data_IF_379772553424
#
_entry.id   IF_379772553424
#
_cell.length_a   1.000
_cell.length_b   1.000
_cell.length_c   1.000
_cell.angle_alpha   90.00
_cell.angle_beta   90.00
_cell.angle_gamma   90.00
#
_symmetry.space_group_name_H-M   'P 1'
#
loop_
_entity.id
_entity.type
_entity.pdbx_description
1 polymer ?
#
# COMPACT_ATOMS: atom_id res chain seq x y z
N UNK A 1 6.82 9.98 22.01
CA UNK A 1 5.62 9.76 22.76
C UNK A 1 5.11 9.44 23.59
N UNK A 2 4.31 9.08 24.80
CA UNK A 2 4.52 8.48 25.83
C UNK A 2 3.73 7.18 26.03
N UNK A 3 2.80 6.89 24.90
CA UNK A 3 2.27 5.59 24.65
C UNK A 3 2.13 5.30 23.44
N UNK A 4 1.92 4.04 22.88
CA UNK A 4 1.92 3.60 21.58
C UNK A 4 1.02 4.17 20.32
N UNK A 5 2.21 4.30 19.42
CA UNK A 5 1.61 4.70 18.00
C UNK A 5 1.45 3.70 17.01
N UNK A 6 -0.19 3.45 16.65
CA UNK A 6 -0.68 2.37 16.46
C UNK A 6 -0.60 2.79 14.83
N UNK A 7 -0.26 3.57 14.50
CA UNK A 7 -0.60 4.19 13.13
C UNK A 7 -0.01 5.82 12.67
N UNK A 8 0.22 5.83 11.43
CA UNK A 8 0.89 6.84 10.67
C UNK A 8 0.49 7.37 8.99
N UNK A 9 0.15 8.23 8.54
CA UNK A 9 0.25 8.83 7.89
C UNK A 9 0.93 9.84 7.23
N UNK A 10 1.02 10.05 5.97
CA UNK A 10 1.36 11.45 5.41
C UNK A 10 1.05 11.89 4.62
N UNK A 11 0.85 13.47 4.62
CA UNK A 11 -0.04 14.25 3.56
C UNK A 11 1.31 14.65 2.29
N UNK A 12 0.48 15.31 1.43
CA UNK A 12 1.08 15.70 0.08
C UNK A 12 2.01 17.07 0.81
N UNK A 13 2.89 17.43 1.78
CA UNK A 13 3.63 18.24 2.02
C UNK A 13 4.84 17.82 2.54
N UNK A 14 4.46 16.37 3.42
CA UNK A 14 5.50 15.10 3.71
C UNK A 14 5.45 15.48 5.23
N UNK A 15 3.92 16.21 5.50
CA UNK A 15 3.89 16.50 7.23
C UNK A 15 3.60 14.99 7.65
N UNK A 16 4.37 14.66 8.85
CA UNK A 16 3.30 13.01 9.26
C UNK A 16 2.86 13.53 10.31
N UNK A 17 1.46 12.33 10.27
CA UNK A 17 0.32 11.85 11.41
C UNK A 17 1.04 11.16 12.13
N UNK A 18 0.79 10.81 13.29
CA UNK A 18 0.82 9.90 14.56
C UNK A 18 -0.02 10.22 15.31
N UNK A 19 -0.89 8.52 15.34
CA UNK A 19 -1.92 8.41 15.82
C UNK A 19 -1.97 7.11 16.62
N UNK A 20 -2.21 7.10 17.82
CA UNK A 20 -2.71 6.05 19.16
C UNK A 20 -2.93 6.47 20.53
N UNK A 21 -2.12 5.53 21.19
CA UNK A 21 -2.70 5.92 22.72
C UNK A 21 -2.18 6.71 23.16
N UNK A 22 -0.92 7.56 22.75
CA UNK A 22 -0.05 8.87 23.68
C UNK A 22 -0.80 10.16 23.80
N UNK A 23 -0.35 10.38 24.89
CA UNK A 23 -1.22 11.81 25.46
C UNK A 23 -0.31 12.84 25.67
N UNK A 24 1.04 12.60 24.90
CA UNK A 24 2.06 13.60 24.93
C UNK A 24 3.05 13.41 23.85
N UNK A 25 4.04 14.19 23.14
CA UNK A 25 4.72 14.27 22.49
C UNK A 25 5.97 15.18 22.69
N UNK A 26 7.37 14.89 23.22
CA UNK A 26 8.34 15.61 23.55
C UNK A 26 8.40 16.81 24.52
N UNK A 27 7.10 16.86 25.52
CA UNK A 27 6.77 17.83 26.31
C UNK A 27 5.75 18.53 25.69
N UNK A 28 5.24 18.45 24.25
CA UNK A 28 4.12 18.95 23.72
C UNK A 28 2.57 18.50 24.20
N UNK A 29 1.63 18.61 25.04
CA UNK A 29 0.70 17.61 25.27
C UNK A 29 -0.08 17.81 24.04
N UNK A 30 -0.26 16.41 23.64
CA UNK A 30 -1.16 15.68 22.27
C UNK A 30 -1.63 14.82 22.56
N UNK A 31 -3.40 14.79 23.06
CA UNK A 31 -3.91 13.68 23.12
C UNK A 31 -4.28 12.47 21.48
N UNK A 32 -3.93 11.97 22.03
CA UNK A 32 -3.38 10.07 20.76
C UNK A 32 -3.66 10.79 19.47
N UNK A 33 -3.24 12.17 19.21
CA UNK A 33 -2.85 12.41 17.89
C UNK A 33 -1.97 13.90 17.55
N UNK A 34 -0.84 13.52 16.83
CA UNK A 34 0.06 14.77 16.66
C UNK A 34 0.83 14.73 15.23
N UNK A 35 1.02 15.74 14.79
CA UNK A 35 1.78 16.11 13.23
C UNK A 35 3.25 16.75 13.66
N UNK A 36 3.73 15.93 12.76
CA UNK A 36 5.33 16.52 12.85
C UNK A 36 5.45 17.16 11.46
N UNK A 37 5.95 18.39 11.64
CA UNK A 37 6.16 18.88 10.27
C UNK A 37 7.81 18.94 9.41
N UNK A 38 8.58 18.11 9.84
CA UNK A 38 10.08 18.07 9.63
C UNK A 38 10.87 18.68 10.69
N UNK A 39 10.31 19.50 11.60
CA UNK A 39 11.24 19.70 12.67
C UNK A 39 10.56 19.74 13.96
N UNK A 40 9.52 20.07 14.21
CA UNK A 40 8.62 20.04 15.66
C UNK A 40 7.43 19.03 15.47
N UNK A 41 7.03 18.92 17.11
CA UNK A 41 5.43 18.33 16.86
C UNK A 41 5.14 19.74 17.05
N UNK A 42 3.17 19.05 17.04
CA UNK A 42 2.08 19.92 17.11
C UNK A 42 1.19 18.85 17.32
N UNK A 43 0.54 19.53 18.58
CA UNK A 43 -1.07 18.72 18.57
C UNK A 43 -1.91 19.22 17.39
N UNK A 44 -3.04 18.43 17.28
CA UNK A 44 -4.21 18.68 16.70
C UNK A 44 -4.91 19.35 17.48
N UNK A 45 -5.48 20.90 17.55
CA UNK A 45 -6.15 20.87 18.32
C UNK A 45 -5.99 20.55 19.96
N UNK A 46 -7.19 20.25 20.39
CA UNK A 46 -7.07 19.04 21.44
C UNK A 46 -7.05 17.73 21.42
N UNK A 47 -7.06 17.46 20.48
CA UNK A 47 -6.99 16.08 19.97
C UNK A 47 -8.44 15.19 20.29
N UNK A 48 -7.78 13.81 20.50
CA UNK A 48 -9.36 12.99 20.96
C UNK A 48 -9.11 12.04 22.21
N UNK A 49 -10.27 12.06 22.99
CA UNK A 49 -10.49 11.57 23.96
C UNK A 49 -9.91 9.43 24.36
N UNK A 50 -9.78 9.56 23.30
CA UNK A 50 -9.08 7.74 23.24
C UNK A 50 -8.44 7.47 21.74
N UNK A 51 -8.00 6.14 21.78
CA UNK A 51 -7.25 5.56 20.58
C UNK A 51 -7.30 5.50 19.36
N UNK A 52 -6.62 5.68 18.63
CA UNK A 52 -6.98 6.44 17.47
C UNK A 52 -6.15 5.04 16.44
N UNK A 53 -6.92 4.30 15.73
CA UNK A 53 -6.33 3.12 15.40
C UNK A 53 -5.74 3.09 13.63
N UNK A 54 -6.90 3.93 12.90
CA UNK A 54 -6.37 4.08 11.75
C UNK A 54 -6.69 5.24 11.35
N UNK A 55 -5.52 5.72 9.90
CA UNK A 55 -5.60 6.74 9.61
C UNK A 55 -5.16 6.89 7.71
N UNK A 56 -6.04 7.97 7.39
CA UNK A 56 -5.64 8.33 6.20
C UNK A 56 -6.00 9.95 5.34
N UNK A 57 -4.79 9.91 4.93
CA UNK A 57 -4.88 11.41 4.25
C UNK A 57 -5.72 11.19 2.68
N UNK A 58 -6.76 12.23 2.58
CA UNK A 58 -7.72 12.24 1.43
C UNK A 58 -6.43 13.25 0.42
N UNK A 59 -6.70 13.31 -0.51
CA UNK A 59 -6.38 13.50 -1.60
C UNK A 59 -6.14 15.48 -1.86
N UNK A 60 -7.49 16.34 -1.03
CA UNK A 60 -7.42 17.03 -0.49
C UNK A 60 -6.56 17.76 0.38
N UNK A 61 -5.81 16.78 0.94
CA UNK A 61 -4.94 17.00 1.95
C UNK A 61 -5.57 17.09 3.34
N UNK A 62 -7.07 16.73 3.93
CA UNK A 62 -7.73 16.50 4.83
C UNK A 62 -7.13 15.34 5.33
N UNK A 63 -7.05 15.40 6.53
CA UNK A 63 -7.02 13.54 7.63
C UNK A 63 -7.93 13.24 8.21
N UNK A 64 -8.30 12.44 7.77
CA UNK A 64 -9.26 11.25 8.61
C UNK A 64 -8.58 10.05 9.58
N UNK A 65 -9.34 10.50 10.37
CA UNK A 65 -9.01 9.27 11.26
C UNK A 65 -9.96 8.38 12.11
N UNK A 66 -9.80 7.35 12.33
CA UNK A 66 -10.52 5.88 12.88
C UNK A 66 -9.97 6.00 14.53
N UNK A 67 -11.07 5.11 15.08
CA UNK A 67 -10.89 4.68 16.60
C UNK A 67 -11.94 4.38 17.02
N UNK A 68 -11.36 4.60 18.87
CA UNK A 68 -12.28 4.16 19.71
C UNK A 68 -13.14 5.71 20.81
N UNK A 69 -12.28 6.57 20.19
CA UNK A 69 -12.57 8.01 20.80
C UNK A 69 -14.47 8.27 20.47
N UNK A 70 -14.75 8.84 21.20
CA UNK A 70 -16.35 10.31 20.78
C UNK A 70 -15.86 11.03 20.67
N UNK A 71 -14.97 12.10 21.09
CA UNK A 71 -14.51 13.29 20.48
C UNK A 71 -13.05 13.56 19.79
N UNK A 72 -13.94 14.68 19.37
CA UNK A 72 -12.25 15.39 18.58
C UNK A 72 -12.54 17.02 18.62
N UNK A 73 -11.24 16.91 19.16
CA UNK A 73 -11.09 18.68 19.19
C UNK A 73 -12.33 19.29 20.11
N UNK A 74 -13.11 18.10 21.46
CA UNK A 74 -13.89 18.54 22.56
C UNK A 74 -15.50 18.59 21.35
N UNK A 75 -15.24 18.34 20.34
CA UNK A 75 -16.41 17.88 19.60
C UNK A 75 -17.05 16.46 19.27
N UNK A 76 -18.13 16.68 19.65
CA UNK A 76 -19.01 14.59 19.54
C UNK A 76 -18.65 14.36 18.03
N UNK A 77 -17.68 12.95 17.73
CA UNK A 77 -17.38 12.40 16.61
C UNK A 77 -17.51 10.81 15.99
N UNK A 78 -17.97 10.11 17.59
CA UNK A 78 -18.03 8.86 17.37
C UNK A 78 -17.46 8.38 16.68
N UNK A 79 -16.08 7.62 16.69
CA UNK A 79 -15.01 6.83 16.16
C UNK A 79 -14.62 7.27 14.80
N UNK A 80 -14.88 8.64 14.15
CA UNK A 80 -14.22 8.95 13.16
C UNK A 80 -14.54 10.47 12.79
N UNK A 81 -13.38 10.85 12.64
CA UNK A 81 -13.23 12.61 12.69
C UNK A 81 -12.20 13.13 11.37
N UNK A 82 -12.36 13.71 11.33
CA UNK A 82 -11.60 14.80 9.97
C UNK A 82 -10.83 16.08 10.66
N UNK A 83 -9.75 16.06 9.94
CA UNK A 83 -8.97 17.40 10.09
C UNK A 83 -8.63 17.86 9.14
N UNK A 84 -8.87 19.54 9.18
CA UNK A 84 -9.09 20.34 7.82
C UNK A 84 -7.66 20.91 7.93
N UNK A 85 -6.84 20.61 8.68
CA UNK A 85 -5.25 21.43 9.02
C UNK A 85 -5.31 22.95 10.09
N UNK A 86 -6.84 23.19 10.25
CA UNK A 86 -6.90 24.11 11.28
C UNK A 86 -7.65 23.55 12.24
N UNK A 87 -8.67 22.80 12.45
CA UNK A 87 -9.83 22.03 13.08
C UNK A 87 -10.53 21.14 12.72
N UNK A 88 -11.22 20.28 13.63
CA UNK A 88 -11.51 18.75 14.26
C UNK A 88 -13.21 19.33 13.51
N UNK A 89 -13.67 18.46 12.69
CA UNK A 89 -14.96 18.40 11.95
C UNK A 89 -15.62 16.92 12.43
N UNK A 90 -16.41 16.44 12.55
CA UNK A 90 -17.53 15.44 13.09
C UNK A 90 -17.63 15.01 11.88
N UNK A 91 -17.44 13.90 11.15
CA UNK A 91 -18.45 12.91 10.16
C UNK A 91 -19.99 12.85 10.66
N UNK A 92 -21.01 13.75 10.13
CA UNK A 92 -21.96 13.38 10.97
C UNK A 92 -22.19 13.64 12.22
N UNK A 93 -23.09 12.29 12.72
CA UNK A 93 -23.19 11.90 13.93
C UNK A 93 -22.27 10.48 14.36
N UNK A 94 -21.26 10.51 13.26
CA UNK A 94 -20.00 9.48 13.41
C UNK A 94 -20.46 8.23 13.18
N UNK A 95 -19.71 6.95 13.60
CA UNK A 95 -19.96 5.73 13.63
C UNK A 95 -19.71 5.25 14.92
N UNK A 96 -21.25 5.11 15.27
CA UNK A 96 -21.33 4.22 16.61
C UNK A 96 -21.00 2.47 17.19
N UNK A 97 -20.14 2.41 16.29
CA UNK A 97 -19.15 1.38 16.46
C UNK A 97 -17.49 1.69 16.60
N UNK A 98 -16.82 0.27 16.70
CA UNK A 98 -14.82 0.16 16.42
C UNK A 98 -15.01 0.54 14.77
N UNK A 99 -14.35 1.08 14.49
CA UNK A 99 -13.64 1.24 13.00
C UNK A 99 -11.61 1.08 12.84
N UNK A 100 -11.42 -0.05 12.52
CA UNK A 100 -10.23 -0.51 12.52
C UNK A 100 -9.78 -0.16 10.74
N UNK A 101 -10.87 0.52 10.24
CA UNK A 101 -9.60 0.59 8.73
C UNK A 101 -10.76 1.82 8.07
N UNK A 102 -9.75 2.20 6.97
CA UNK A 102 -10.13 3.24 6.24
C UNK A 102 -9.53 3.22 5.09
N UNK A 103 -10.26 3.78 3.90
CA UNK A 103 -10.03 4.07 2.55
C UNK A 103 -9.94 5.45 2.15
N UNK A 104 -9.43 5.84 1.14
CA UNK A 104 -10.13 6.90 0.14
C UNK A 104 -9.37 6.70 -1.17
N UNK A 105 -10.84 6.72 -1.66
CA UNK A 105 -10.56 6.69 -3.17
C UNK A 105 -9.71 7.98 -4.08
N UNK A 106 -9.27 7.59 -4.84
CA UNK A 106 -8.63 9.00 -6.21
C UNK A 106 -9.88 10.74 -6.40
N UNK A 107 -11.08 9.55 -6.30
CA UNK A 107 -12.08 10.75 -5.79
C UNK A 107 -12.20 11.41 -4.87
N UNK A 108 -11.16 11.21 -3.69
CA UNK A 108 -11.53 11.38 -2.26
C UNK A 108 -12.72 11.35 -1.53
N UNK A 109 -13.15 9.90 -2.08
CA UNK A 109 -14.26 9.55 -1.08
C UNK A 109 -13.66 8.50 -0.29
N UNK A 110 -14.32 8.92 1.08
CA UNK A 110 -13.95 7.76 2.26
C UNK A 110 -14.71 7.13 2.79
N UNK A 111 -14.19 5.67 3.15
CA UNK A 111 -14.89 4.54 3.44
C UNK A 111 -13.84 4.16 4.55
N UNK A 112 -15.02 3.45 5.52
CA UNK A 112 -14.63 2.83 6.78
C UNK A 112 -15.17 1.92 6.99
N UNK A 113 -14.94 0.91 7.80
CA UNK A 113 -15.13 -0.72 8.13
C UNK A 113 -15.70 -0.11 9.17
N UNK A 114 -16.85 -0.84 9.86
CA UNK A 114 -17.51 -0.68 11.05
C UNK A 114 -17.54 -2.51 11.70
N UNK A 115 -17.30 -2.71 12.49
CA UNK A 115 -17.17 -4.08 13.12
C UNK A 115 -18.48 -3.56 14.68
N UNK A 116 -19.24 -4.52 14.22
CA UNK A 116 -20.27 -4.43 15.59
C UNK A 116 -20.74 -5.97 15.79
N UNK A 117 -21.46 -6.60 16.63
CA UNK A 117 -22.26 -7.61 17.39
C UNK A 117 -23.55 -7.52 16.59
N UNK A 118 -23.87 -8.22 16.04
CA UNK A 118 -25.29 -8.00 15.08
C UNK A 118 -26.25 -8.98 16.15
N UNK A 119 -27.76 -9.03 15.91
CA UNK A 119 -28.94 -9.01 16.48
C UNK A 119 -28.81 -10.83 17.40
N UNK A 120 -28.29 -11.31 16.76
CA UNK A 120 -27.94 -13.25 16.92
C UNK A 120 -26.26 -13.27 17.68
N UNK A 121 -25.80 -11.97 18.06
CA UNK A 121 -24.34 -12.42 18.60
C UNK A 121 -23.26 -12.29 18.14
N UNK A 122 -23.75 -12.75 16.69
CA UNK A 122 -22.51 -12.61 15.75
C UNK A 122 -21.44 -11.54 15.59
N UNK A 123 -20.18 -11.45 15.26
CA UNK A 123 -19.34 -10.45 15.31
C UNK A 123 -19.38 -10.25 13.83
N UNK A 124 -19.87 -9.23 13.15
CA UNK A 124 -19.81 -8.17 11.42
C UNK A 124 -19.29 -7.21 11.37
N UNK A 125 -18.99 -6.85 9.95
CA UNK A 125 -18.95 -5.67 9.51
C UNK A 125 -19.78 -5.48 8.66
N UNK A 126 -19.96 -3.50 8.67
CA UNK A 126 -20.08 -3.64 7.63
C UNK A 126 -18.98 -2.21 6.78
N UNK A 127 -19.03 -2.23 5.74
CA UNK A 127 -18.34 -1.14 5.27
C UNK A 127 -19.27 0.29 4.63
N UNK A 128 -19.01 1.57 4.87
CA UNK A 128 -19.80 2.70 4.99
C UNK A 128 -18.39 3.48 4.05
N UNK A 129 -19.73 4.51 3.15
CA UNK A 129 -18.95 5.65 2.38
C UNK A 129 -19.68 6.81 3.15
N UNK A 130 -18.70 7.63 3.35
CA UNK A 130 -18.87 9.51 3.28
C UNK A 130 -19.28 10.13 2.09
N UNK A 131 -20.25 10.67 2.11
CA UNK A 131 -20.40 10.98 0.49
C UNK A 131 -20.58 12.72 0.82
N UNK A 132 -19.97 13.41 1.88
CA UNK A 132 -19.71 14.71 2.49
C UNK A 132 -20.65 15.42 2.92
N UNK A 133 -21.19 14.61 3.46
CA UNK A 133 -22.39 15.01 4.62
C UNK A 133 -23.08 13.57 5.49
N UNK A 134 -23.24 12.72 5.16
CA UNK A 134 -23.85 11.31 5.64
C UNK A 134 -22.95 9.90 5.62
N UNK A 135 -23.27 9.22 6.31
CA UNK A 135 -22.86 7.68 6.19
C UNK A 135 -23.68 7.11 5.31
N UNK A 136 -23.35 6.14 4.62
CA UNK A 136 -23.83 5.24 3.86
C UNK A 136 -23.46 3.77 3.76
N UNK A 137 -24.08 2.28 4.25
CA UNK A 137 -23.43 1.67 4.50
C UNK A 137 -23.57 0.92 2.60
N UNK A 138 -22.53 0.28 2.47
CA UNK A 138 -22.26 -0.84 1.04
C UNK A 138 -23.07 -1.64 1.11
N UNK A 139 -24.43 -1.90 0.79
CA UNK A 139 -25.08 -2.85 0.74
C UNK A 139 -25.40 -3.54 2.25
N UNK A 140 -25.76 -4.75 2.11
CA UNK A 140 -25.92 -5.27 3.76
C UNK A 140 -25.00 -5.72 4.22
N UNK A 141 -23.59 -5.15 4.29
CA UNK A 141 -22.29 -5.89 5.40
C UNK A 141 -21.80 -7.08 4.89
N UNK A 142 -21.33 -7.33 5.71
CA UNK A 142 -19.99 -8.83 5.43
C UNK A 142 -20.74 -9.24 7.38
N UNK A 143 -20.62 -10.99 6.84
CA UNK A 143 -20.98 -11.70 8.13
C UNK A 143 -19.85 -12.24 8.87
N UNK A 144 -18.94 -11.12 8.86
CA UNK A 144 -17.92 -11.29 9.83
C UNK A 144 -16.82 -10.33 9.44
N UNK A 145 -15.40 -10.09 10.16
CA UNK A 145 -14.66 -9.40 10.58
C UNK A 145 -13.84 -9.17 8.71
N UNK A 146 -13.68 -7.89 8.77
CA UNK A 146 -13.05 -6.84 7.88
C UNK A 146 -11.81 -6.39 8.42
N UNK A 147 -10.56 -6.43 7.60
CA UNK A 147 -8.92 -6.41 8.44
C UNK A 147 -8.60 -5.33 7.41
N UNK A 148 -8.99 -5.43 6.06
CA UNK A 148 -8.31 -4.63 5.32
C UNK A 148 -9.10 -3.88 4.09
N UNK A 149 -9.22 -3.05 3.93
CA UNK A 149 -9.53 -2.14 2.27
C UNK A 149 -8.63 -1.27 2.03
N UNK A 150 -9.04 -1.60 0.50
CA UNK A 150 -8.70 -0.87 -0.81
C UNK A 150 -9.73 -0.28 -1.64
N UNK A 151 -8.88 1.18 -2.11
CA UNK A 151 -9.92 1.41 -3.22
C UNK A 151 -9.08 1.83 -4.91
N UNK A 152 -9.48 1.01 -5.38
CA UNK A 152 -8.84 2.14 -7.13
C UNK A 152 -9.39 2.97 -7.72
N UNK A 153 -8.71 3.40 -8.52
CA UNK A 153 -8.75 3.99 -9.24
C UNK A 153 -10.29 4.91 -10.04
N UNK A 154 -10.83 3.67 -10.01
CA UNK A 154 -12.13 3.55 -10.86
C UNK A 154 -13.33 3.60 -9.81
N UNK A 155 -13.09 3.62 -8.70
CA UNK A 155 -14.08 3.82 -7.54
C UNK A 155 -14.48 2.88 -6.88
N UNK A 156 -13.40 1.22 -7.12
CA UNK A 156 -14.08 0.47 -6.71
C UNK A 156 -13.57 0.26 -5.53
N UNK A 157 -13.87 -0.42 -4.67
CA UNK A 157 -13.86 -0.71 -2.83
C UNK A 157 -13.75 -2.15 -2.79
N UNK A 158 -12.35 -2.51 -2.32
CA UNK A 158 -12.05 -3.99 -1.94
C UNK A 158 -11.95 -3.70 -0.58
N UNK A 159 -13.12 -5.18 0.01
CA UNK A 159 -12.65 -5.47 1.44
C UNK A 159 -12.10 -7.03 1.69
N UNK A 160 -11.44 -7.23 2.27
CA UNK A 160 -10.98 -8.45 3.14
C UNK A 160 -10.91 -8.42 4.03
N UNK A 161 -11.12 -9.95 4.79
CA UNK A 161 -10.88 -10.38 6.24
C UNK A 161 -11.00 -12.02 6.25
N UNK A 162 -12.13 -12.19 7.25
CA UNK A 162 -12.64 -13.45 8.04
C UNK A 162 -14.06 -13.16 7.99
N UNK A 163 -14.72 -13.50 6.74
CA UNK A 163 -16.15 -13.24 6.55
C UNK A 163 -16.30 -14.42 4.96
N UNK A 164 -17.79 -14.65 5.60
CA UNK A 164 -18.09 -15.85 3.99
C UNK A 164 -19.32 -14.86 2.66
N UNK A 165 -19.81 -13.98 3.70
CA UNK A 165 -20.63 -12.92 2.74
C UNK A 165 -20.31 -11.48 2.49
N UNK A 166 -20.78 -11.24 1.80
CA UNK A 166 -21.02 -9.28 1.61
C UNK A 166 -22.07 -9.36 0.84
N UNK A 167 -22.62 -8.25 1.12
CA UNK A 167 -23.99 -7.59 0.77
C UNK A 167 -24.97 -8.25 0.62
N UNK A 168 -25.02 -9.57 1.25
CA UNK A 168 -25.68 -11.00 1.10
C UNK A 168 -25.74 -12.05 -0.34
N UNK A 169 -24.37 -11.82 -0.47
CA UNK A 169 -24.30 -12.61 -1.83
C UNK A 169 -22.77 -13.52 -1.06
N UNK A 170 -22.85 -14.82 -1.44
CA UNK A 170 -21.83 -15.65 -1.30
C UNK A 170 -20.38 -15.07 -1.77
N UNK A 171 -19.33 -14.45 -0.80
CA UNK A 171 -18.34 -13.90 -0.95
C UNK A 171 -16.93 -14.22 -0.08
N UNK A 172 -15.55 -15.32 -0.09
CA UNK A 172 -14.95 -15.56 0.81
C UNK A 172 -13.73 -14.87 0.63
N UNK A 173 -13.65 -14.03 2.16
CA UNK A 173 -12.86 -13.85 2.53
C UNK A 173 -12.46 -12.16 2.09
N UNK A 174 -13.06 -12.46 0.56
CA UNK A 174 -13.17 -10.74 -0.28
C UNK A 174 -13.78 -10.51 -0.71
N UNK A 175 -14.49 -9.04 -0.82
CA UNK A 175 -15.14 -9.03 -1.91
C UNK A 175 -15.19 -7.73 -2.84
N UNK A 176 -15.42 -7.41 -3.88
CA UNK A 176 -15.43 -5.42 -4.69
C UNK A 176 -16.61 -4.81 -4.45
N UNK A 177 -16.70 -3.77 -4.14
CA UNK A 177 -17.91 -2.79 -4.68
C UNK A 177 -17.63 -2.12 -5.67
N UNK A 178 -18.65 -2.53 -6.54
CA UNK A 178 -18.49 -1.64 -7.87
C UNK A 178 -19.10 0.06 -8.19
N UNK A 179 -19.54 0.31 -6.89
CA UNK A 179 -20.33 1.49 -6.57
C UNK A 179 -21.70 1.50 -6.52
N UNK A 180 -22.43 0.08 -6.91
CA UNK A 180 -23.38 -0.04 -6.50
C UNK A 180 -24.07 -1.75 -5.65
N UNK A 181 -23.32 -2.56 -6.16
CA UNK A 181 -23.42 -3.72 -5.32
C UNK A 181 -22.18 -4.58 -5.01
N UNK A 182 -21.55 -5.44 -3.71
CA UNK A 182 -21.16 -6.36 -3.76
C UNK A 182 -20.81 -7.28 -4.89
N UNK A 183 -19.79 -7.56 -5.27
CA UNK A 183 -19.70 -8.81 -5.35
C UNK A 183 -18.76 -9.99 -5.18
N UNK A 184 -18.35 -11.32 -5.60
CA UNK A 184 -17.54 -11.84 -4.88
C UNK A 184 -16.08 -11.93 -6.18
N UNK A 185 -15.26 -11.87 -5.91
CA UNK A 185 -13.54 -11.72 -7.02
C UNK A 185 -13.49 -13.38 -6.86
N UNK A 186 -14.79 -13.99 -8.16
CA UNK A 186 -14.04 -15.15 -8.49
C UNK A 186 -14.67 -16.00 -7.87
N UNK A 187 -14.35 -17.12 -7.27
CA UNK A 187 -14.61 -18.03 -6.02
C UNK A 187 -14.12 -17.63 -4.56
N UNK A 188 -13.56 -16.79 -4.64
CA UNK A 188 -12.90 -15.66 -3.75
C UNK A 188 -11.86 -16.85 -2.87
N UNK A 189 -11.52 -16.22 -1.82
CA UNK A 189 -10.47 -17.02 -0.88
C UNK A 189 -10.89 -18.30 0.80
N UNK A 190 -10.07 -19.22 -0.25
CA UNK A 190 -10.49 -19.97 1.12
C UNK A 190 -9.18 -21.11 1.20
N UNK A 191 -9.68 -22.00 2.29
CA UNK A 191 -8.38 -22.73 3.30
C UNK A 191 -8.95 -23.12 4.32
N UNK A 192 -8.63 -23.25 5.64
CA UNK A 192 -8.63 -23.97 6.95
C UNK A 192 -9.81 -23.03 7.54
N UNK A 193 -10.37 -23.45 8.56
CA UNK A 193 -11.62 -22.59 9.05
C UNK A 193 -11.06 -21.02 9.69
N UNK A 194 -10.11 -20.61 10.44
CA UNK A 194 -9.76 -19.95 10.67
C UNK A 194 -8.49 -18.57 10.22
N UNK A 195 -8.50 -19.14 8.33
CA UNK A 195 -7.81 -18.25 7.58
C UNK A 195 -8.67 -17.06 7.09
N UNK A 196 -7.78 -16.06 7.02
CA UNK A 196 -7.90 -14.42 6.73
C UNK A 196 -7.28 -13.91 5.45
N UNK A 197 -7.94 -13.20 4.91
CA UNK A 197 -7.04 -11.85 4.02
C UNK A 197 -6.71 -11.00 5.06
N UNK A 198 -5.63 -10.87 5.42
CA UNK A 198 -4.73 -9.41 6.94
C UNK A 198 -4.51 -8.53 5.48
N UNK A 199 -3.97 -8.52 4.35
CA UNK A 199 -3.46 -7.05 3.43
C UNK A 199 -3.86 -7.13 2.58
N UNK A 200 -4.00 -5.78 1.88
CA UNK A 200 -4.25 -5.75 0.02
C UNK A 200 -3.26 -4.82 -0.18
N UNK A 201 -2.78 -5.02 -1.32
CA UNK A 201 -2.07 -3.90 -2.04
C UNK A 201 -2.49 -3.87 -3.64
N UNK A 202 -2.80 -2.84 -4.16
CA UNK A 202 -3.05 -2.40 -5.33
C UNK A 202 -1.42 -1.87 -6.18
N UNK A 203 -1.35 -2.77 -7.18
CA UNK A 203 -0.08 -1.79 -7.89
C UNK A 203 -1.22 -0.18 -9.05
N UNK A 204 0.02 0.32 -9.86
CA UNK A 204 -0.37 1.31 -10.60
C UNK A 204 -1.02 0.53 -11.97
N UNK A 205 -1.42 -0.74 -12.01
CA UNK A 205 -2.05 -1.01 -12.99
C UNK A 205 -3.51 -1.48 -12.88
N UNK A 206 -3.96 -1.62 -11.51
CA UNK A 206 -4.90 -2.06 -10.66
C UNK A 206 -5.01 -3.48 -10.78
N UNK A 207 -4.34 -4.04 -10.33
CA UNK A 207 -3.74 -5.31 -9.79
C UNK A 207 -4.12 -5.26 -8.28
N UNK A 208 -4.74 -6.40 -7.44
CA UNK A 208 -4.83 -6.53 -6.54
C UNK A 208 -4.08 -7.58 -6.08
N UNK A 209 -3.40 -7.49 -5.16
CA UNK A 209 -2.51 -7.96 -3.99
C UNK A 209 -3.02 -8.45 -2.81
N UNK A 210 -3.66 -10.02 -2.55
CA UNK A 210 -4.19 -10.23 -0.93
C UNK A 210 -2.95 -11.29 -0.28
N UNK A 211 -2.57 -10.62 1.19
CA UNK A 211 -1.74 -11.54 1.42
C UNK A 211 -2.80 -12.02 2.94
N UNK A 212 -2.29 -13.31 3.39
CA UNK A 212 -3.27 -13.37 4.76
C UNK A 212 -2.19 -15.42 5.19
N UNK A 213 -3.65 -15.66 5.65
CA UNK A 213 -3.37 -17.24 6.13
C UNK A 213 -4.69 -17.77 5.58
N UNK A 214 -3.87 -18.45 4.15
CA UNK A 214 -5.13 -19.14 3.31
C UNK A 214 -3.99 -19.92 2.31
N UNK A 215 -5.08 -20.97 1.62
CA UNK A 215 -4.25 -22.09 0.93
C UNK A 215 -4.75 -21.61 -0.70
N UNK A 216 -5.96 -21.21 -0.53
CA UNK A 216 -6.71 -21.45 -1.96
C UNK A 216 -7.38 -19.96 -2.31
N UNK A 217 -7.14 -19.62 -3.73
CA UNK A 217 -7.55 -18.21 -4.42
C UNK A 217 -8.20 -18.67 -5.77
N UNK A 218 -9.35 -18.35 -5.89
CA UNK A 218 -10.24 -18.35 -6.87
C UNK A 218 -10.38 -20.44 -7.62
N UNK A 219 -10.28 -20.60 -6.50
CA UNK A 219 -10.64 -22.70 -6.59
C UNK A 219 -9.11 -23.21 -6.83
N UNK A 220 -8.03 -22.07 -7.11
CA UNK A 220 -6.56 -22.47 -7.52
C UNK A 220 -5.95 -22.75 -6.12
N UNK A 221 -4.67 -23.30 -5.73
CA UNK A 221 -3.96 -23.52 -4.91
C UNK A 221 -2.93 -21.98 -4.95
N UNK A 222 -3.26 -21.62 -3.79
CA UNK A 222 -2.35 -19.95 -3.73
C UNK A 222 -1.99 -20.08 -2.22
N UNK A 223 -0.83 -20.50 -1.47
CA UNK A 223 -0.31 -20.37 -0.27
C UNK A 223 -0.01 -19.16 0.00
N UNK A 224 -0.56 -17.86 1.13
CA UNK A 224 -0.58 -16.61 1.95
C UNK A 224 -0.44 -15.90 0.62
N UNK A 225 -0.85 -15.67 -0.12
CA UNK A 225 -0.49 -14.80 -1.41
C UNK A 225 -1.49 -14.95 -2.67
N UNK A 226 -2.22 -14.04 -3.52
CA UNK A 226 -2.82 -14.48 -4.40
C UNK A 226 -2.44 -13.08 -5.55
N UNK A 227 -2.94 -12.81 -6.67
CA UNK A 227 -2.90 -11.49 -7.17
C UNK A 227 -4.90 -11.86 -8.11
N UNK A 228 -5.20 -10.76 -8.42
CA UNK A 228 -6.52 -10.37 -9.28
C UNK A 228 -6.51 -10.09 -10.09
N UNK A 229 -6.26 -10.02 -11.30
CA UNK A 229 -5.97 -9.57 -11.88
C UNK A 229 -7.53 -8.42 -13.08
N UNK A 230 -8.65 -8.21 -12.04
CA UNK A 230 -9.85 -7.67 -12.54
C UNK A 230 -10.57 -9.03 -13.20
N UNK A 231 -10.67 -10.02 -13.34
CA UNK A 231 -11.02 -11.35 -13.76
C UNK A 231 -10.96 -12.32 -13.37
N UNK A 232 -9.92 -12.73 -12.92
CA UNK A 232 -9.16 -13.94 -12.72
C UNK A 232 -7.93 -14.08 -11.17
N UNK A 233 -8.35 -14.79 -10.32
CA UNK A 233 -7.56 -14.97 -9.48
C UNK A 233 -5.95 -16.04 -10.06
N UNK A 234 -4.46 -15.50 -9.92
CA UNK A 234 -3.70 -16.46 -10.00
C UNK A 234 -2.92 -15.89 -8.91
N UNK A 235 -2.07 -17.68 -8.43
CA UNK A 235 -1.28 -17.69 -7.60
C UNK A 235 0.22 -17.03 -8.29
N UNK A 236 0.56 -16.66 -6.87
CA UNK A 236 1.85 -16.35 -7.14
C UNK A 236 3.35 -17.36 -6.88
N UNK A 237 3.50 -17.92 -8.40
CA UNK A 237 4.02 -19.05 -8.07
C UNK A 237 3.23 -20.30 -6.95
N UNK A 238 4.38 -20.99 -6.05
CA UNK A 238 3.97 -22.00 -4.94
C UNK A 238 3.33 -20.89 -3.76
N UNK A 239 3.48 -19.51 -3.57
CA UNK A 239 3.03 -18.91 -2.71
C UNK A 239 3.95 -19.12 -1.46
N UNK A 240 3.18 -18.86 0.11
CA UNK A 240 4.28 -18.24 1.03
C UNK A 240 3.96 -20.00 1.72
N UNK A 241 5.24 -20.64 2.81
CA UNK A 241 5.15 -21.32 3.58
C UNK A 241 4.22 -21.18 4.96
N UNK A 242 3.64 -19.69 5.35
CA UNK A 242 3.06 -19.26 6.52
C UNK A 242 2.59 -17.47 6.03
N UNK A 243 2.60 -17.45 7.25
CA UNK A 243 1.17 -16.45 6.87
C UNK A 243 2.20 -14.78 6.89
N UNK A 244 1.20 -13.92 5.32
CA UNK A 244 1.63 -12.68 4.73
C UNK A 244 0.82 -11.49 5.85
N UNK A 245 1.65 -10.64 6.32
CA UNK A 245 1.07 -9.73 7.34
C UNK A 245 1.12 -7.99 6.85
N UNK A 246 1.74 -8.28 5.73
CA UNK A 246 1.40 -6.62 5.30
C UNK A 246 2.25 -6.59 3.81
N UNK A 247 1.86 -6.01 2.58
CA UNK A 247 2.36 -5.95 1.18
C UNK A 247 2.35 -4.53 1.13
N UNK A 248 3.54 -4.38 0.25
CA UNK A 248 4.16 -2.88 -0.37
C UNK A 248 4.33 -3.12 -1.43
N UNK A 249 3.92 -2.53 -2.76
CA UNK A 249 4.23 -2.26 -4.39
C UNK A 249 4.84 -1.00 -4.15
N UNK A 250 6.19 -1.57 -4.70
CA UNK A 250 7.07 0.14 -4.77
C UNK A 250 6.84 0.71 -6.53
N UNK A 251 7.09 1.85 -6.84
CA UNK A 251 7.24 2.80 -7.36
C UNK A 251 7.50 2.15 -9.04
N UNK A 252 8.38 0.69 -9.10
CA UNK A 252 8.84 0.22 -9.87
C UNK A 252 7.55 -1.23 -10.51
N UNK A 253 6.87 -1.63 -9.69
CA UNK A 253 5.73 -2.59 -9.68
C UNK A 253 6.45 -3.42 -9.06
N UNK A 254 7.46 -3.80 -7.88
CA UNK A 254 7.66 -4.71 -7.82
C UNK A 254 7.22 -4.58 -6.02
N UNK A 255 6.38 -6.57 -6.30
CA UNK A 255 5.25 -6.29 -4.55
C UNK A 255 6.53 -6.78 -3.50
N UNK A 256 6.22 -6.54 -2.49
CA UNK A 256 7.23 -6.79 -1.72
C UNK A 256 6.33 -7.37 0.07
N UNK A 257 6.55 -8.69 0.16
CA UNK A 257 5.33 -9.56 1.17
C UNK A 257 6.25 -10.17 2.45
N UNK A 258 5.32 -9.68 3.53
CA UNK A 258 6.30 -9.37 4.65
C UNK A 258 5.37 -10.50 5.55
N UNK A 259 5.96 -10.82 6.97
CA UNK A 259 4.99 -11.98 7.48
C UNK A 259 5.84 -12.68 8.12
N UNK A 260 5.31 -13.75 8.81
CA UNK A 260 5.61 -14.59 9.40
C UNK A 260 5.94 -16.37 7.97
N UNK A 261 6.95 -16.32 7.86
CA UNK A 261 7.12 -17.42 6.88
C UNK A 261 8.80 -17.63 6.25
N UNK A 262 8.96 -19.10 5.99
CA UNK A 262 10.32 -19.11 5.58
C UNK A 262 10.53 -19.29 4.34
N UNK A 263 9.59 -19.62 3.61
CA UNK A 263 9.94 -19.59 1.93
C UNK A 263 8.72 -19.42 1.02
N UNK A 264 9.31 -18.60 -0.18
CA UNK A 264 8.18 -17.79 -0.55
C UNK A 264 8.38 -18.52 -2.34
N UNK A 265 7.38 -18.89 -3.33
CA UNK A 265 7.83 -19.77 -3.89
C UNK A 265 8.98 -20.78 -4.66
N UNK A 266 8.86 -21.35 -3.34
CA UNK A 266 10.15 -22.47 -3.23
C UNK A 266 11.35 -21.45 -3.13
N UNK A 267 11.54 -20.43 -2.94
CA UNK A 267 12.91 -19.74 -2.42
C UNK A 267 12.77 -19.46 -1.21
N UNK A 268 14.30 -20.44 -0.40
CA UNK A 268 14.43 -20.00 1.40
C UNK A 268 13.96 -17.94 1.05
N UNK A 269 13.31 -17.54 1.97
CA UNK A 269 12.85 -16.30 2.08
C UNK A 269 12.40 -15.92 3.52
N UNK A 270 13.11 -15.36 4.72
CA UNK A 270 12.47 -15.61 5.99
C UNK A 270 12.15 -14.09 5.93
N UNK A 271 10.91 -14.10 6.35
CA UNK A 271 9.80 -13.22 6.81
C UNK A 271 9.71 -11.90 5.74
N UNK A 272 10.30 -12.06 4.54
CA UNK A 272 10.50 -11.09 3.61
C UNK A 272 10.76 -11.63 2.22
N UNK A 273 10.06 -11.31 0.96
CA UNK A 273 10.29 -11.43 0.31
C UNK A 273 9.96 -10.55 -1.59
N UNK A 274 10.53 -10.16 -2.29
CA UNK A 274 9.94 -9.55 -3.75
C UNK A 274 9.92 -10.61 -4.97
N UNK A 275 8.37 -9.84 -5.73
CA UNK A 275 7.82 -10.85 -6.28
C UNK A 275 8.26 -9.45 -7.32
N UNK A 276 8.43 -10.18 -8.67
CA UNK A 276 9.13 -8.78 -9.99
C UNK A 276 7.64 -9.27 -11.12
N UNK A 277 6.94 -9.87 -10.91
CA UNK A 277 5.65 -10.09 -11.51
C UNK A 277 6.03 -11.76 -12.34
N UNK A 278 7.25 -12.32 -12.18
CA UNK A 278 7.38 -13.61 -12.67
C UNK A 278 8.05 -14.47 -11.68
N UNK A 279 8.48 -13.77 -10.96
CA UNK A 279 9.16 -14.46 -9.88
C UNK A 279 9.35 -13.63 -8.36
N UNK A 280 9.50 -14.96 -7.37
CA UNK A 280 9.79 -14.85 -5.78
C UNK A 280 11.54 -14.50 -6.16
N UNK A 281 11.99 -13.73 -5.19
CA UNK A 281 13.07 -13.63 -4.81
C UNK A 281 13.46 -13.15 -3.22
N UNK A 282 14.59 -14.10 -2.70
CA UNK A 282 14.92 -13.28 -1.60
C UNK A 282 15.31 -12.24 -1.43
N UNK A 283 15.22 -11.46 -0.42
CA UNK A 283 16.11 -10.19 0.16
C UNK A 283 17.49 -10.70 1.07
N UNK A 284 18.54 -10.89 0.11
CA UNK A 284 19.68 -11.45 1.12
C UNK A 284 18.94 -13.17 1.93
N UNK A 285 19.94 -13.50 3.08
CA UNK A 285 19.31 -14.06 4.07
C UNK A 285 17.93 -13.69 4.80
N UNK A 286 17.23 -12.22 4.38
CA UNK A 286 15.90 -12.10 5.19
C UNK A 286 15.90 -11.97 6.32
N UNK A 287 15.10 -11.87 6.83
CA UNK A 287 14.38 -10.80 8.44
C UNK A 287 14.62 -12.69 9.70
N UNK A 288 15.03 -13.19 10.83
CA UNK A 288 15.52 -13.61 11.52
C UNK A 288 14.73 -12.91 13.16
N UNK A 289 13.38 -13.78 13.33
CA UNK A 289 12.79 -13.48 14.56
C UNK A 289 11.09 -14.03 13.98
N UNK A 290 10.38 -13.47 15.17
CA UNK A 290 8.95 -13.45 14.83
C UNK A 290 8.26 -13.46 13.33
N UNK A 291 8.21 -12.01 13.53
CA UNK A 291 7.43 -11.92 12.39
C UNK A 291 8.08 -9.81 12.03
N UNK A 292 7.75 -9.72 10.76
CA UNK A 292 7.63 -8.48 9.80
C UNK A 292 6.15 -8.11 10.23
N UNK A 293 5.63 -7.00 10.55
CA UNK A 293 4.74 -6.39 10.68
C UNK A 293 4.25 -5.51 10.12
N UNK A 294 5.11 -4.76 9.34
CA UNK A 294 5.18 -3.74 8.75
C UNK A 294 6.29 -3.35 7.61
N UNK A 295 6.03 -3.55 6.07
CA UNK A 295 6.87 -2.92 5.26
C UNK A 295 6.70 -2.14 4.27
N UNK A 296 7.43 -0.98 3.78
CA UNK A 296 7.02 0.14 2.93
C UNK A 296 8.65 0.07 1.96
N UNK A 297 8.48 1.00 0.74
CA UNK A 297 9.75 0.92 -0.06
C UNK A 297 9.71 3.19 0.06
N UNK A 298 11.24 3.16 -0.87
CA UNK A 298 10.69 4.55 -1.34
C UNK A 298 11.18 4.53 -2.53
N UNK A 299 10.90 5.48 -3.02
CA UNK A 299 11.26 6.10 -4.88
C UNK A 299 12.85 5.51 -5.08
N UNK A 300 13.36 5.22 -4.22
CA UNK A 300 15.34 4.78 -4.66
C UNK A 300 15.31 3.40 -4.64
N UNK A 301 14.40 2.84 -4.29
CA UNK A 301 14.11 1.46 -4.47
C UNK A 301 14.81 0.69 -2.78
N UNK A 302 15.21 1.55 -1.94
CA UNK A 302 15.04 0.82 -0.36
C UNK A 302 14.10 0.37 -0.14
N UNK A 303 14.18 -1.09 0.73
CA UNK A 303 12.99 -1.16 1.28
C UNK A 303 13.44 -1.44 2.79
N UNK A 304 11.74 -0.80 3.71
CA UNK A 304 12.10 -1.05 5.14
C UNK A 304 11.26 -2.17 5.60
N UNK A 305 11.72 -2.21 6.37
CA UNK A 305 10.65 -3.26 7.64
C UNK A 305 10.82 -3.36 8.99
N UNK A 306 9.95 -3.32 9.48
CA UNK A 306 9.82 -3.50 11.23
C UNK A 306 8.68 -4.33 11.62
N UNK A 307 9.05 -4.89 12.79
CA UNK A 307 8.05 -6.12 12.90
C UNK A 307 9.14 -6.46 14.66
N UNK A 308 9.00 -7.97 14.99
CA UNK A 308 9.44 -8.05 15.95
C UNK A 308 10.59 -9.43 15.69
N UNK A 309 11.89 -8.70 15.45
CA UNK A 309 12.79 -9.34 15.10
C UNK A 309 14.14 -8.85 15.53
N UNK A 310 15.22 -9.72 15.44
CA UNK A 310 16.35 -9.51 15.77
C UNK A 310 17.76 -9.24 14.98
N UNK A 311 17.16 -9.68 13.82
CA UNK A 311 18.20 -9.87 12.79
C UNK A 311 17.92 -9.53 11.14
N UNK A 312 18.85 -8.91 10.62
CA UNK A 312 19.02 -9.12 9.07
C UNK A 312 19.44 -8.91 8.28
N UNK A 313 19.44 -10.04 7.59
CA UNK A 313 20.50 -10.54 6.48
C UNK A 313 21.66 -10.89 7.26
N UNK A 314 21.04 -11.98 8.52
CA UNK A 314 22.07 -12.61 9.07
C UNK A 314 22.97 -11.79 10.06
N UNK A 315 23.02 -10.67 10.43
CA UNK A 315 23.67 -9.26 10.97
C UNK A 315 22.38 -9.14 11.97
N UNK A 316 22.96 -8.36 13.23
CA UNK A 316 22.42 -7.80 14.29
C UNK A 316 21.50 -6.71 13.59
N UNK A 317 19.86 -6.71 13.71
CA UNK A 317 19.08 -5.86 13.39
C UNK A 317 17.95 -6.14 14.16
N UNK A 318 17.61 -4.83 15.60
CA UNK A 318 16.34 -4.89 15.98
C UNK A 318 15.28 -4.11 15.94
N UNK A 319 14.10 -4.81 15.50
CA UNK A 319 12.94 -4.99 15.00
C UNK A 319 12.88 -3.43 13.62
N UNK A 320 13.79 -3.56 13.12
CA UNK A 320 13.77 -2.00 12.11
C UNK A 320 15.15 -2.19 11.32
N UNK A 321 14.91 -2.49 10.01
CA UNK A 321 16.21 -2.64 9.04
C UNK A 321 15.81 -2.10 7.81
N UNK A 322 16.60 -2.31 7.10
CA UNK A 322 16.28 -1.90 5.58
C UNK A 322 17.35 -2.26 4.42
N UNK A 323 17.04 -2.85 3.78
CA UNK A 323 17.56 -3.24 2.75
C UNK A 323 17.85 -2.04 1.78
N UNK A 324 19.05 -2.33 0.83
CA UNK A 324 19.40 -1.20 -0.14
C UNK A 324 20.05 -1.90 -1.29
N UNK A 325 18.44 -3.20 -2.22
CA UNK A 325 19.27 -3.47 -3.03
C UNK A 325 19.84 -4.90 -3.40
N UNK A 326 21.11 -4.70 -2.10
CA UNK A 326 22.08 -5.41 -2.22
C UNK A 326 22.27 -6.69 -0.79
N UNK A 327 22.35 -5.94 0.17
CA UNK A 327 22.89 -5.92 1.76
C UNK A 327 21.39 -5.38 2.68
N UNK A 328 21.58 -6.27 4.04
CA UNK A 328 20.48 -5.75 5.10
C UNK A 328 21.61 -4.88 5.92
N UNK A 329 21.00 -3.65 5.96
CA UNK A 329 21.35 -2.51 6.89
C UNK A 329 20.37 -2.69 8.64
N UNK A 330 20.59 -2.71 9.49
CA UNK A 330 20.71 -2.28 10.69
C UNK A 330 20.16 -0.64 10.58
N UNK A 331 19.11 0.07 10.72
CA UNK A 331 18.76 1.07 11.24
C UNK A 331 19.17 1.71 13.11
N UNK A 332 20.39 2.09 12.73
CA UNK A 332 21.22 2.22 14.25
C UNK A 332 20.77 1.25 14.99
N UNK A 333 20.76 1.27 16.07
CA UNK A 333 20.55 -0.05 17.37
C UNK A 333 19.20 -0.70 16.98
N UNK A 334 17.86 0.11 15.88
CA UNK A 334 16.91 -0.60 16.05
C UNK A 334 15.92 -0.15 17.50
N UNK A 335 15.23 -0.62 17.89
CA UNK A 335 14.16 -0.14 18.96
C UNK A 335 14.06 -1.32 19.95
N UNK A 336 13.29 -1.38 21.08
CA UNK A 336 13.58 -2.04 22.45
C UNK A 336 12.55 -2.98 22.41
N UNK A 337 11.57 -2.49 21.82
CA UNK A 337 9.92 -3.61 21.23
C UNK A 337 9.72 -3.19 19.43
N UNK A 338 8.42 -4.23 19.57
CA UNK A 338 8.13 -4.08 18.04
C UNK A 338 7.86 -3.02 17.49
N UNK A 339 7.81 -3.07 16.00
CA UNK A 339 7.04 -1.80 15.14
C UNK A 339 6.30 -2.51 14.64
N UNK A 340 5.16 -1.49 14.61
CA UNK A 340 3.65 -1.55 13.89
C UNK A 340 3.28 -1.18 12.86
N UNK A 341 4.11 0.33 12.87
CA UNK A 341 3.64 0.90 11.58
C UNK A 341 4.97 1.65 11.06
N UNK A 342 4.90 1.77 9.63
CA UNK A 342 5.59 2.27 8.90
C UNK A 342 5.46 3.65 8.09
N UNK A 343 6.32 4.55 7.74
CA UNK A 343 5.66 5.46 6.81
C UNK A 343 6.63 6.22 6.13
N UNK A 344 6.97 6.26 4.58
CA UNK A 344 7.77 7.11 4.23
C UNK A 344 7.51 8.61 4.01
N UNK A 345 8.20 9.53 4.50
CA UNK A 345 8.06 10.86 4.17
C UNK A 345 8.65 11.40 2.57
N UNK A 346 8.39 12.67 2.22
CA UNK A 346 8.19 12.86 1.03
C UNK A 346 9.98 13.28 0.88
N UNK A 347 10.41 13.89 2.02
CA UNK A 347 12.06 13.98 2.31
C UNK A 347 12.85 12.86 2.03
N UNK A 348 12.21 11.38 2.10
CA UNK A 348 13.03 10.24 2.12
C UNK A 348 13.39 9.83 3.30
N UNK A 349 12.71 10.55 4.63
CA UNK A 349 12.62 10.49 6.07
C UNK A 349 11.76 9.11 6.38
N UNK A 350 12.21 7.63 6.83
CA UNK A 350 11.37 6.84 7.10
C UNK A 350 11.13 6.93 8.63
N UNK A 351 9.27 7.02 8.63
CA UNK A 351 8.38 7.67 10.42
C UNK A 351 8.35 5.96 11.01
N UNK A 352 8.35 5.60 11.92
CA UNK A 352 8.66 4.80 12.35
C UNK A 352 7.37 4.63 13.55
N UNK A 353 6.52 3.45 13.91
CA UNK A 353 5.83 4.10 15.26
C UNK A 353 5.52 2.41 15.71
N UNK A 354 4.92 2.22 16.76
CA UNK A 354 5.51 0.93 17.82
C UNK A 354 4.91 1.15 19.26
N UNK A 355 5.26 -0.06 20.03
CA UNK A 355 4.86 -0.10 21.02
C UNK A 355 6.10 -0.03 22.21
N UNK A 356 7.73 0.78 21.49
CA UNK A 356 9.04 0.75 21.88
C UNK A 356 9.28 2.22 22.73
N UNK A 357 9.95 1.82 24.05
CA UNK A 357 10.65 2.87 24.53
C UNK A 357 12.13 3.72 24.59
N UNK A 358 12.48 2.85 23.41
CA UNK A 358 13.83 3.42 22.99
C UNK A 358 13.92 2.65 21.19
N UNK A 359 14.51 4.53 20.72
CA UNK A 359 14.94 3.50 19.31
C UNK A 359 16.66 4.89 18.99
N UNK A 360 17.42 3.71 18.20
CA UNK A 360 18.60 4.48 18.25
C UNK A 360 19.52 4.66 19.23
N UNK A 361 19.08 3.75 19.88
CA UNK A 361 20.02 4.03 21.32
C UNK A 361 19.34 5.50 22.27
N UNK A 362 18.64 6.52 21.71
CA UNK A 362 17.76 7.55 21.95
C UNK A 362 16.75 6.81 22.92
N UNK A 363 16.38 7.48 23.82
CA UNK A 363 15.15 7.66 24.57
C UNK A 363 14.04 8.51 23.03
N UNK A 364 12.92 7.08 23.10
CA UNK A 364 12.24 7.55 21.95
C UNK A 364 11.22 6.60 21.85
N UNK A 365 9.75 7.52 23.34
CA UNK A 365 8.70 6.12 22.80
C UNK A 365 8.30 6.12 21.93
N UNK A 366 7.92 5.19 21.45
CA UNK A 366 6.74 4.70 20.38
C UNK A 366 6.53 5.43 18.81
N UNK A 367 7.58 6.53 19.13
CA UNK A 367 8.00 6.86 17.97
C UNK A 367 9.42 6.86 17.30
N UNK A 368 9.65 6.93 16.32
CA UNK A 368 11.00 7.60 15.53
C UNK A 368 11.04 7.67 14.18
N UNK A 369 12.43 8.34 14.10
CA UNK A 369 12.12 9.36 12.60
C UNK A 369 13.84 8.54 12.25
N UNK A 370 14.02 7.77 10.98
CA UNK A 370 15.27 7.93 10.77
C UNK A 370 14.98 8.90 9.03
N UNK A 371 16.19 9.57 9.04
CA UNK A 371 16.48 10.24 8.11
C UNK A 371 17.85 9.15 7.15
N UNK A 372 17.14 9.12 5.86
CA UNK A 372 17.59 8.01 5.02
C UNK A 372 19.00 8.97 4.90
N UNK A 373 19.83 8.06 4.86
CA UNK A 373 21.39 8.43 4.03
C UNK A 373 21.13 8.91 3.01
N UNK A 374 21.71 10.74 2.81
CA UNK A 374 21.70 11.31 1.72
C UNK A 374 22.32 10.69 1.17
N UNK A 375 21.71 10.00 -0.51
CA UNK A 375 22.61 8.96 -1.28
C UNK A 375 23.60 9.74 -1.53
N UNK A 376 24.57 9.04 -1.18
CA UNK A 376 26.10 8.79 -1.54
C UNK A 376 26.02 8.12 -2.77
N UNK A 377 26.48 9.22 -3.70
CA UNK A 377 26.29 8.86 -5.76
C UNK A 377 27.38 7.32 -5.96
N UNK A 378 27.14 6.19 -5.10
CA UNK A 378 27.20 4.86 -5.67
C UNK A 378 26.21 3.71 -5.91
N UNK A 379 26.60 3.56 -7.33
CA UNK A 379 25.78 2.60 -7.76
C UNK A 379 25.35 1.67 -6.31
N UNK A 380 23.94 1.44 -6.40
CA UNK A 380 23.49 0.50 -5.49
C UNK A 380 23.38 -1.15 -6.12
N UNK A 381 24.31 -1.76 -6.11
CA UNK A 381 24.55 -3.82 -7.34
C UNK A 381 23.24 -4.16 -6.36
N UNK A 382 22.23 -4.53 -6.56
CA UNK A 382 21.58 -6.33 -6.54
C UNK A 382 20.28 -6.68 -6.66
N UNK A 383 19.44 -5.89 -7.11
CA UNK A 383 18.31 -6.27 -7.83
C UNK A 383 18.28 -5.55 -8.93
N UNK A 384 17.66 -6.46 -10.39
CA UNK A 384 17.65 -5.31 -11.28
C UNK A 384 17.41 -4.48 -11.18
N UNK A 385 17.54 -3.29 -11.03
CA UNK A 385 16.95 -2.50 -11.63
C UNK A 385 16.21 -2.49 -13.03
N UNK A 386 14.92 -2.04 -13.16
CA UNK A 386 14.42 -2.29 -14.51
C UNK A 386 15.63 -2.18 -15.51
N UNK A 387 15.79 -2.70 -16.45
CA UNK A 387 16.54 -3.15 -17.15
C UNK A 387 16.29 -1.57 -18.34
N UNK A 388 14.97 -1.24 -18.22
CA UNK A 388 14.77 -0.27 -18.61
C UNK A 388 13.44 0.70 -17.82
N UNK A 389 13.30 1.93 -17.86
CA UNK A 389 12.31 2.64 -16.97
C UNK A 389 11.60 3.66 -17.81
N UNK A 390 10.35 4.07 -17.98
CA UNK A 390 9.55 4.67 -19.07
C UNK A 390 8.88 5.97 -17.84
N UNK A 391 9.01 7.00 -18.84
CA UNK A 391 8.71 8.21 -17.42
C UNK A 391 7.72 9.09 -18.31
N UNK A 392 6.59 9.54 -17.91
CA UNK A 392 5.33 10.04 -18.60
C UNK A 392 5.38 10.55 -19.43
N UNK A 393 4.50 10.26 -20.60
CA UNK A 393 4.33 10.90 -21.80
C UNK A 393 3.86 12.20 -21.59
N UNK A 394 4.93 13.10 -22.48
CA UNK A 394 4.48 14.68 -22.38
C UNK A 394 4.57 15.27 -24.26
N UNK A 395 3.57 15.82 -24.33
CA UNK A 395 2.20 16.46 -23.27
C UNK A 395 1.49 15.08 -23.19
N UNK A 396 0.53 14.69 -21.98
CA UNK A 396 -0.61 14.20 -21.95
C UNK A 396 -1.34 14.60 -20.77
N UNK A 397 -2.31 14.57 -21.36
CA UNK A 397 -3.40 14.42 -22.25
C UNK A 397 -2.54 15.21 -23.74
N UNK A 398 -2.82 14.60 -24.70
CA UNK A 398 -1.86 15.02 -26.23
C UNK A 398 -3.22 15.01 -27.60
N UNK A 399 -2.84 15.79 -28.17
CA UNK A 399 -3.27 16.36 -30.05
C UNK A 399 -2.49 16.73 -30.97
N UNK A 400 -2.16 16.30 -31.90
CA UNK A 400 -2.42 14.77 -31.84
C UNK A 400 -1.19 13.60 -31.49
N UNK A 401 0.27 14.32 -30.97
CA UNK A 401 1.45 13.78 -30.80
C UNK A 401 1.93 14.01 -29.06
N UNK A 402 2.64 12.89 -29.08
CA UNK A 402 2.81 12.89 -27.84
C UNK A 402 4.96 12.13 -27.64
N UNK A 403 5.71 12.86 -26.67
CA UNK A 403 6.90 11.80 -26.63
C UNK A 403 6.83 11.27 -25.51
N UNK A 404 7.81 10.15 -25.79
CA UNK A 404 8.06 8.62 -24.48
C UNK A 404 9.29 8.79 -24.25
N UNK A 405 9.39 9.26 -23.18
CA UNK A 405 11.20 8.91 -22.55
C UNK A 405 10.84 8.04 -21.81
N UNK A 406 12.45 7.17 -22.54
CA UNK A 406 12.57 5.84 -21.52
C UNK A 406 14.09 6.21 -21.46
N UNK A 407 15.02 5.24 -20.64
CA UNK A 407 16.06 4.95 -19.90
C UNK A 407 16.64 3.23 -20.26
N UNK A 408 17.87 3.13 -20.72
CA UNK A 408 18.27 1.68 -20.55
C UNK A 408 19.38 2.10 -19.96
N UNK A 409 19.15 0.77 -18.79
CA UNK A 409 20.60 0.91 -18.25
C UNK A 409 21.77 0.24 -18.42
N UNK A 410 21.72 -0.68 -19.33
CA UNK A 410 22.40 -1.59 -20.29
C UNK A 410 21.89 -1.20 -21.59
N UNK A 411 23.29 -1.67 -22.61
CA UNK A 411 22.28 -2.12 -24.18
C UNK A 411 21.92 -3.13 -24.25
N UNK A 412 20.22 -3.11 -24.67
CA UNK A 412 19.37 -4.53 -25.05
C UNK A 412 18.74 -4.07 -26.11
N UNK A 413 17.93 -5.63 -26.57
CA UNK A 413 16.76 -5.29 -27.25
C UNK A 413 15.75 -4.07 -26.72
N UNK A 414 15.22 -3.29 -27.76
CA UNK A 414 14.31 -2.63 -27.23
C UNK A 414 12.91 -2.56 -27.90
N UNK A 415 11.57 -2.90 -27.07
CA UNK A 415 10.99 -2.80 -28.15
C UNK A 415 9.47 -2.55 -27.06
N UNK A 416 8.99 -0.94 -27.64
CA UNK A 416 8.40 -0.08 -27.28
C UNK A 416 7.23 0.30 -27.96
N UNK A 417 6.20 -0.40 -27.38
CA UNK A 417 4.73 -0.09 -28.31
C UNK A 417 3.40 0.35 -27.72
N UNK A 418 2.40 1.28 -28.20
CA UNK A 418 1.13 1.18 -27.99
C UNK A 418 0.30 0.46 -28.05
N UNK A 419 -0.54 0.42 -26.89
CA UNK A 419 -2.09 -0.95 -26.68
C UNK A 419 -3.04 -0.10 -26.39
N UNK A 420 -3.98 -0.84 -27.15
CA UNK A 420 -5.75 -0.25 -26.47
C UNK A 420 -5.76 -0.77 -24.91
N UNK A 421 -6.94 -0.64 -24.28
CA UNK A 421 -7.26 -0.88 -22.61
C UNK A 421 -7.65 -1.99 -22.96
N UNK A 422 -7.87 -3.12 -24.05
CA UNK A 422 -7.96 -4.40 -24.32
C UNK A 422 -6.88 -5.37 -24.46
N UNK A 423 -5.59 -4.64 -24.68
CA UNK A 423 -4.11 -5.15 -24.54
C UNK A 423 -3.85 -5.24 -26.29
N UNK A 424 -4.60 -5.27 -26.80
CA UNK A 424 -4.51 -5.42 -28.44
C UNK A 424 -3.14 -4.28 -28.77
N UNK A 425 -2.44 -4.44 -29.61
CA UNK A 425 -1.56 -3.56 -30.39
C UNK A 425 -1.84 -2.68 -31.21
N UNK A 426 -1.23 -1.76 -31.13
CA UNK A 426 -2.50 -0.31 -31.59
C UNK A 426 -0.94 -0.02 -32.84
N UNK A 427 0.35 0.35 -32.24
CA UNK A 427 1.36 0.56 -33.42
C UNK A 427 2.58 -0.48 -32.48
N UNK A 428 3.71 -0.53 -32.97
CA UNK A 428 5.38 -0.63 -32.35
C UNK A 428 6.05 0.78 -32.58
N UNK A 429 6.88 1.77 -31.62
CA UNK A 429 7.54 3.08 -31.76
C UNK A 429 8.76 2.37 -31.93
N UNK A 430 9.11 1.39 -31.28
CA UNK A 430 10.63 1.07 -31.23
C UNK A 430 10.80 -0.41 -31.39
N UNK A 431 11.55 -1.28 -32.08
CA UNK A 431 12.15 -2.86 -31.88
C UNK A 431 13.44 -2.94 -32.14
N UNK A 432 14.28 -2.05 -31.57
CA UNK A 432 15.44 -2.48 -32.14
C UNK A 432 16.61 -2.57 -30.99
N UNK A 433 17.86 -3.18 -30.99
CA UNK A 433 19.02 -2.66 -30.10
C UNK A 433 19.16 -1.69 -30.07
N UNK A 434 19.07 -0.83 -28.53
CA UNK A 434 19.70 0.68 -28.38
C UNK A 434 20.36 0.42 -27.14
N UNK A 435 21.66 1.30 -27.23
CA UNK A 435 22.61 1.41 -26.09
C UNK A 435 22.15 1.72 -24.56
N UNK A 436 22.90 1.44 -23.83
CA UNK A 436 22.75 2.28 -22.03
C UNK A 436 22.23 3.94 -22.35
N UNK A 437 21.17 4.65 -21.49
CA UNK A 437 21.50 5.72 -21.70
C UNK A 437 20.00 6.36 -21.84
N UNK A 438 19.63 7.39 -22.09
CA UNK A 438 18.19 7.83 -22.46
C UNK A 438 18.09 8.33 -23.91
N UNK A 439 16.25 7.71 -24.13
CA UNK A 439 16.01 7.66 -25.34
C UNK A 439 14.44 7.98 -25.62
N UNK A 440 14.28 8.30 -26.41
CA UNK A 440 12.58 9.24 -27.06
C UNK A 440 12.36 8.47 -28.69
N UNK A 441 10.81 8.58 -28.09
CA UNK A 441 10.12 7.69 -29.20
C UNK A 441 8.82 8.66 -29.50
N UNK A 442 8.61 9.14 -30.25
CA UNK A 442 6.89 10.03 -31.06
C UNK A 442 5.75 8.91 -31.05
N UNK A 443 4.77 9.60 -30.89
CA UNK A 443 3.53 9.00 -31.36
C UNK A 443 2.60 9.99 -31.51
N UNK A 444 2.22 9.50 -32.69
CA UNK A 444 0.97 10.74 -33.59
C UNK A 444 0.09 10.35 -33.43
N UNK A 445 -0.88 9.32 -32.23
CA UNK A 445 -2.09 9.26 -32.27
C UNK A 445 -2.45 8.77 -33.83
N UNK A 446 -1.63 7.30 -34.13
CA UNK A 446 -2.18 6.75 -35.84
C UNK A 446 -1.40 5.38 -34.81
N UNK A 447 -2.35 4.07 -35.94
CA UNK A 447 -2.14 3.04 -35.65
C UNK A 447 -0.88 2.52 -36.75
N UNK A 448 -0.43 1.33 -36.58
CA UNK A 448 0.79 0.79 -37.63
C UNK A 448 0.28 0.81 -38.91
N UNK A 449 -1.09 1.29 -39.60
CA UNK A 449 -1.39 1.55 -40.96
C UNK A 449 -1.40 2.85 -40.89
N UNK A 450 -1.46 3.95 -40.39
CA UNK A 450 -1.47 5.10 -40.83
C UNK A 450 -2.73 5.59 -40.41
N UNK A 451 -3.47 5.08 -40.04
CA UNK A 451 -4.99 5.12 -39.89
C UNK A 451 -5.44 5.92 -37.92
N UNK A 452 -5.70 7.43 -38.27
CA UNK A 452 -6.04 7.84 -37.00
C UNK A 452 -6.84 7.50 -36.08
N UNK A 453 -6.11 7.16 -34.64
CA UNK A 453 -6.71 6.09 -33.62
C UNK A 453 -8.16 7.02 -33.15
N UNK A 454 -9.26 6.53 -32.18
CA UNK A 454 -10.22 7.14 -32.04
C UNK A 454 -9.57 7.95 -30.37
N UNK A 455 -10.38 9.26 -29.78
CA UNK A 455 -9.88 9.60 -29.02
C UNK A 455 -10.11 8.74 -27.90
N UNK A 456 -9.42 8.74 -26.73
CA UNK A 456 -9.41 7.81 -25.45
C UNK A 456 -7.94 7.35 -24.56
N UNK A 457 -7.99 6.59 -23.63
CA UNK A 457 -7.02 6.03 -22.85
C UNK A 457 -6.33 4.95 -23.64
N UNK A 458 -4.66 4.74 -24.26
CA UNK A 458 -3.95 3.89 -24.73
C UNK A 458 -2.97 3.69 -23.77
N UNK A 459 -2.26 2.31 -23.52
CA UNK A 459 -1.17 2.19 -22.89
C UNK A 459 0.54 2.21 -23.65
N UNK A 460 1.17 2.81 -23.24
CA UNK A 460 2.73 2.86 -24.07
C UNK A 460 3.21 1.44 -23.03
N UNK A 461 3.72 0.60 -23.54
CA UNK A 461 4.55 -0.48 -22.99
C UNK A 461 6.26 -0.19 -23.60
N UNK A 462 7.13 -0.19 -22.62
CA UNK A 462 8.79 -0.78 -23.11
C UNK A 462 9.15 -1.50 -22.71
N UNK A 463 9.75 -2.36 -23.00
CA UNK A 463 10.31 -4.00 -22.88
C UNK A 463 11.78 -3.94 -23.07
N UNK A 464 13.03 -4.56 -22.41
CA UNK A 464 14.36 -4.61 -22.56
C UNK A 464 14.67 -5.76 -21.35
N UNK A 465 15.60 -6.68 -22.16
CA UNK A 465 16.34 -7.28 -21.05
C UNK A 465 15.41 -8.23 -20.25
N UNK A 466 14.45 -8.53 -20.59
CA UNK A 466 13.35 -9.56 -20.14
C UNK A 466 12.62 -8.63 -19.10
N UNK A 467 12.30 -7.53 -18.90
CA UNK A 467 11.72 -6.42 -17.89
C UNK A 467 11.17 -5.44 -19.22
N UNK A 468 9.89 -4.77 -18.13
CA UNK A 468 8.98 -3.76 -19.26
C UNK A 468 8.47 -2.91 -18.19
N UNK A 469 8.10 -1.92 -19.11
CA UNK A 469 7.29 -0.25 -17.94
C UNK A 469 6.19 -0.01 -18.50
N UNK A 470 5.37 0.54 -18.33
CA UNK A 470 3.89 0.78 -18.76
C UNK A 470 3.55 2.31 -18.45
N UNK A 471 3.08 2.93 -19.02
CA UNK A 471 2.68 4.13 -18.57
C UNK A 471 1.33 4.18 -19.42
N UNK A 472 0.39 5.35 -19.10
CA UNK A 472 -0.89 5.75 -19.71
C UNK A 472 -0.71 7.08 -20.76
N UNK A 473 -1.90 6.93 -21.92
CA UNK A 473 -1.69 8.33 -22.14
C UNK A 473 -2.80 8.19 -22.74
N UNK A 474 -3.19 9.60 -22.71
CA UNK A 474 -4.79 10.20 -23.05
C UNK A 474 -4.52 10.86 -24.51
N UNK A 475 -5.60 10.46 -25.52
CA UNK A 475 -5.59 11.08 -26.93
C UNK A 475 -6.75 11.94 -26.55
N UNK A 476 -6.33 13.24 -26.94
CA UNK A 476 -7.76 14.21 -27.24
C UNK A 476 -7.72 14.68 -28.64
N UNK A 477 -8.82 14.62 -29.42
CA UNK A 477 -9.03 14.70 -31.02
C UNK A 477 -9.84 16.37 -30.81
#
# INVERSE_FOLDING_TARGET
MNAIVATLAVDGRGDVYAGGDFTNTTGVPAARIARWNGATWSALGAGVDEAVEAMVVGGNGDLYISGYFAHAGGVPASAVARWDGTQWSALALGIDADVAALAVDLNGKLYAERTYVNAFGVVSSDVLRWNGTTWSTLGSGMNGLVFALAADADGHVYAAGRFSTAGGVPASRIAMWDGATWSALGSGITGFELDSVDALALDDNGVLYAGGDFSVAGGTAASGIAMWDGTTWSALDSGMDGRVRALAVDGSGILYAAGSFSSAGGVAAANIAAWDGTNWSALGPGIGGSAVLAVTADEAGYVYVGGDFSTAGGGPAINLAVWDGASWSALGSGTNFAVSALAMGRNGNLHVGGGFGSAGAKASRCFGIWHAPTPSAAPIGGLPRAAVTLADAAPNPFNPGTVLRFELLQSAHVRLAIYDLRGRLVRALVDEALSAGAHEAAWDGRDGRGAGVASGTYLARVGAGGQQATTRLTLIK
#
